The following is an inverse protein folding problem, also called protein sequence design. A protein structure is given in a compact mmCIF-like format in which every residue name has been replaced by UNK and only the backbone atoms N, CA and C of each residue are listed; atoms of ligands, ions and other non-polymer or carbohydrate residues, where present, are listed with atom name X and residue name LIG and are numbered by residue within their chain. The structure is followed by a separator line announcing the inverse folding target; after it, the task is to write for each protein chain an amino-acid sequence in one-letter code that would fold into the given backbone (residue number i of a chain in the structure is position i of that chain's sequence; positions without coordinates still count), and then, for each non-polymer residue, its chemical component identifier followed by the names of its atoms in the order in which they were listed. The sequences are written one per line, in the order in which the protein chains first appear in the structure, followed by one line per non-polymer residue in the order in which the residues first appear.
data_IF_042186514309
#
_entry.id   IF_042186514309
#
_cell.length_a   1.000
_cell.length_b   1.000
_cell.length_c   1.000
_cell.angle_alpha   90.00
_cell.angle_beta   90.00
_cell.angle_gamma   90.00
#
_symmetry.space_group_name_H-M   'P 1'
#
loop_
_entity.id
_entity.type
_entity.pdbx_description
1 polymer ?
#
# COMPACT_ATOMS: atom_id res chain seq x y z
N UNK A 1 -39.38 40.09 49.99
CA UNK A 1 -39.31 42.07 49.54
C UNK A 1 -38.67 42.02 48.59
N UNK A 2 -39.02 42.79 47.59
CA UNK A 2 -38.76 42.62 46.00
C UNK A 2 -37.77 43.03 44.87
N UNK A 3 -38.02 42.94 43.87
CA UNK A 3 -36.80 43.24 42.75
C UNK A 3 -35.89 42.95 42.28
N UNK A 4 -35.78 42.85 40.70
CA UNK A 4 -35.77 42.93 39.50
C UNK A 4 -35.04 42.45 38.30
N UNK A 5 -35.99 42.31 37.51
CA UNK A 5 -35.59 41.54 36.40
C UNK A 5 -34.45 42.56 35.60
N UNK A 6 -33.64 42.32 34.78
CA UNK A 6 -33.27 42.54 33.15
C UNK A 6 -32.40 41.62 32.26
N UNK A 7 -33.48 41.42 30.97
CA UNK A 7 -33.28 40.27 30.23
C UNK A 7 -32.17 40.87 29.01
N UNK A 8 -31.49 40.03 28.42
CA UNK A 8 -30.45 39.83 27.13
C UNK A 8 -30.71 38.77 26.30
N UNK A 9 -30.70 39.53 24.85
CA UNK A 9 -31.53 39.02 23.86
C UNK A 9 -30.38 38.30 23.11
N UNK A 10 -31.83 37.19 21.99
CA UNK A 10 -31.49 36.62 21.68
C UNK A 10 -30.80 36.74 19.95
N UNK A 11 -29.97 38.09 19.43
CA UNK A 11 -29.91 38.60 18.18
C UNK A 11 -28.38 38.14 18.07
N UNK A 12 -27.39 37.61 18.42
CA UNK A 12 -25.86 37.43 18.43
C UNK A 12 -26.02 36.20 17.64
N UNK A 13 -26.84 35.08 17.69
CA UNK A 13 -26.33 33.79 17.39
C UNK A 13 -26.62 33.56 15.88
N UNK A 14 -28.05 34.84 14.75
CA UNK A 14 -28.67 34.77 13.60
C UNK A 14 -26.82 35.36 12.36
N UNK A 15 -26.68 36.55 13.16
CA UNK A 15 -25.55 36.92 12.72
C UNK A 15 -24.24 36.24 11.91
N UNK A 16 -23.90 35.24 12.66
CA UNK A 16 -23.03 34.48 12.65
C UNK A 16 -22.94 33.28 11.25
N UNK A 17 -23.97 32.58 11.79
CA UNK A 17 -24.29 31.94 11.23
C UNK A 17 -24.57 32.43 9.03
N UNK A 18 -25.22 33.36 8.76
CA UNK A 18 -25.37 34.11 7.76
C UNK A 18 -23.80 34.47 7.20
N UNK A 19 -22.86 34.71 7.61
CA UNK A 19 -21.54 34.69 7.81
C UNK A 19 -20.97 33.47 7.00
N UNK A 20 -20.81 32.39 7.62
CA UNK A 20 -20.27 31.39 7.38
C UNK A 20 -20.92 30.59 6.04
N UNK A 21 -22.54 30.69 6.04
CA UNK A 21 -23.33 30.88 4.50
C UNK A 21 -22.75 31.51 3.53
N UNK A 22 -22.47 32.52 3.28
CA UNK A 22 -21.81 33.31 2.42
C UNK A 22 -20.53 33.03 2.38
N UNK A 23 -19.34 32.53 3.09
CA UNK A 23 -18.33 32.84 2.60
C UNK A 23 -18.40 31.05 1.83
N UNK A 24 -18.95 30.11 2.46
CA UNK A 24 -19.04 28.93 1.82
C UNK A 24 -19.45 29.42 0.35
N UNK A 25 -20.73 30.24 0.44
CA UNK A 25 -20.89 30.30 -1.54
C UNK A 25 -20.40 30.94 -2.06
N UNK A 26 -19.29 31.52 -1.82
CA UNK A 26 -17.87 32.20 -2.51
C UNK A 26 -16.86 31.70 -2.74
N UNK A 27 -16.84 30.43 -2.30
CA UNK A 27 -15.88 28.97 -2.70
C UNK A 27 -16.14 28.20 -3.61
N UNK A 28 -17.20 28.00 -4.33
CA UNK A 28 -18.12 27.28 -5.04
C UNK A 28 -17.58 27.60 -6.69
N UNK A 29 -17.67 29.05 -6.98
CA UNK A 29 -17.48 29.60 -8.04
C UNK A 29 -15.87 29.55 -8.75
N UNK A 30 -15.37 28.81 -8.88
CA UNK A 30 -13.99 28.92 -9.85
C UNK A 30 -13.85 27.22 -10.09
N UNK A 31 -15.11 26.52 -11.22
CA UNK A 31 -14.54 25.52 -11.65
C UNK A 31 -14.97 25.90 -13.13
N UNK A 32 -13.82 26.04 -13.91
CA UNK A 32 -14.11 26.44 -15.38
C UNK A 32 -15.63 25.97 -15.90
N UNK A 33 -16.22 26.72 -16.15
CA UNK A 33 -17.75 26.59 -17.21
C UNK A 33 -16.96 26.35 -18.43
N UNK A 34 -16.40 25.41 -18.92
CA UNK A 34 -16.49 25.59 -20.88
C UNK A 34 -18.09 25.89 -21.27
N UNK A 35 -18.49 27.10 -21.93
CA UNK A 35 -19.77 27.44 -22.71
C UNK A 35 -19.35 26.42 -23.51
N UNK A 36 -20.19 25.66 -23.97
CA UNK A 36 -20.91 24.72 -24.87
C UNK A 36 -21.95 25.82 -26.30
N UNK A 37 -21.56 26.64 -26.75
CA UNK A 37 -22.45 27.65 -27.69
C UNK A 37 -23.44 26.47 -28.13
N UNK A 38 -24.55 26.44 -27.99
CA UNK A 38 -25.65 25.66 -28.38
C UNK A 38 -26.28 26.72 -29.88
N UNK A 39 -25.71 26.20 -30.85
CA UNK A 39 -26.85 26.58 -31.99
C UNK A 39 -27.53 25.08 -32.66
N UNK A 40 -28.90 25.99 -32.96
CA UNK A 40 -30.05 24.61 -33.00
C UNK A 40 -29.53 23.90 -34.06
N UNK A 41 -30.18 22.42 -33.58
CA UNK A 41 -30.28 21.24 -34.85
C UNK A 41 -30.26 19.67 -34.72
N UNK A 42 -31.32 19.44 -33.86
CA UNK A 42 -32.22 17.86 -33.54
C UNK A 42 -31.61 16.66 -33.46
N UNK A 43 -32.78 16.42 -32.24
CA UNK A 43 -31.89 15.35 -30.90
C UNK A 43 -32.35 14.17 -32.11
N UNK A 44 -31.71 13.30 -32.38
CA UNK A 44 -32.21 11.61 -32.99
C UNK A 44 -31.81 10.46 -31.95
N UNK A 45 -32.45 9.93 -31.44
CA UNK A 45 -31.94 8.74 -30.13
C UNK A 45 -31.21 7.99 -30.62
N UNK A 46 -30.25 7.33 -30.33
CA UNK A 46 -30.18 6.24 -30.46
C UNK A 46 -28.44 6.23 -29.29
N UNK A 47 -29.30 6.04 -27.64
CA UNK A 47 -28.42 5.29 -26.96
C UNK A 47 -28.13 3.90 -27.12
N UNK A 48 -26.17 3.93 -27.55
CA UNK A 48 -26.49 2.39 -27.94
C UNK A 48 -24.78 2.84 -26.72
N UNK A 49 -24.52 1.51 -25.88
CA UNK A 49 -23.61 1.20 -24.99
C UNK A 49 -22.53 1.03 -25.53
N UNK A 50 -21.71 1.75 -25.81
CA UNK A 50 -20.61 1.91 -26.66
C UNK A 50 -19.17 2.05 -25.83
N UNK A 51 -19.45 3.17 -24.36
CA UNK A 51 -17.75 3.75 -24.01
C UNK A 51 -16.91 2.61 -23.27
N UNK A 52 -16.89 1.08 -23.34
CA UNK A 52 -16.29 0.20 -23.08
C UNK A 52 -15.08 -0.50 -23.51
N UNK A 53 -14.99 -0.56 -25.28
CA UNK A 53 -13.99 -1.54 -25.86
C UNK A 53 -13.44 -0.78 -26.58
N UNK A 54 -12.94 1.06 -26.82
CA UNK A 54 -12.27 1.63 -27.24
C UNK A 54 -10.82 2.13 -27.01
N UNK A 55 -10.49 1.85 -25.77
CA UNK A 55 -9.36 1.66 -25.21
C UNK A 55 -8.25 0.93 -25.32
N UNK A 56 -8.71 -0.31 -26.53
CA UNK A 56 -7.78 -1.35 -26.76
C UNK A 56 -7.63 -1.70 -28.02
N UNK A 57 -8.26 -0.52 -28.99
CA UNK A 57 -7.91 -0.83 -30.13
C UNK A 57 -7.65 0.63 -30.88
N UNK A 58 -6.61 0.86 -30.56
CA UNK A 58 -5.24 1.64 -31.33
C UNK A 58 -5.40 1.38 -31.99
N UNK A 59 -5.56 1.84 -33.61
CA UNK A 59 -5.30 1.84 -35.54
C UNK A 59 -3.83 1.47 -35.21
N UNK A 60 -3.88 -0.16 -35.77
CA UNK A 60 -2.59 -0.44 -35.76
C UNK A 60 -2.24 -0.18 -37.62
N UNK A 61 -1.17 0.43 -37.24
CA UNK A 61 -0.48 0.97 -39.01
C UNK A 61 -0.32 -0.58 -39.69
N UNK A 62 -0.59 0.09 -40.97
CA UNK A 62 -0.58 -1.18 -42.18
C UNK A 62 0.57 -1.93 -42.48
N UNK A 63 1.55 -1.58 -41.60
CA UNK A 63 2.86 -2.63 -41.73
C UNK A 63 4.13 -1.98 -41.06
N UNK A 64 3.67 -2.00 -39.59
CA UNK A 64 4.99 -1.76 -38.20
C UNK A 64 5.93 -2.26 -38.47
N UNK A 65 7.48 -1.87 -39.08
CA UNK A 65 8.58 -2.62 -38.47
C UNK A 65 8.32 -3.51 -37.41
N UNK A 66 8.76 -4.76 -37.74
CA UNK A 66 8.63 -5.87 -36.04
C UNK A 66 9.54 -5.35 -35.41
N UNK A 67 10.42 -4.68 -35.40
CA UNK A 67 11.83 -3.68 -34.39
C UNK A 67 10.96 -2.78 -33.74
N UNK A 68 10.69 -1.69 -34.59
CA UNK A 68 10.21 -0.39 -34.04
C UNK A 68 9.53 -0.71 -32.67
N UNK A 69 8.59 -1.66 -32.71
CA UNK A 69 7.70 -1.86 -31.87
C UNK A 69 8.32 -1.66 -30.23
N UNK A 70 9.78 -2.32 -30.13
CA UNK A 70 9.96 -3.40 -28.95
C UNK A 70 11.31 -1.87 -28.60
N UNK A 71 11.20 -0.94 -29.62
CA UNK A 71 12.82 0.00 -29.60
C UNK A 71 12.44 0.86 -28.03
N UNK A 72 10.96 0.89 -28.06
CA UNK A 72 10.84 2.11 -26.73
C UNK A 72 11.73 1.30 -25.43
N UNK A 73 10.90 -0.17 -25.31
CA UNK A 73 11.38 -1.13 -24.27
C UNK A 73 13.00 -1.46 -24.21
N UNK A 74 13.33 -1.69 -25.25
CA UNK A 74 14.81 -2.01 -25.53
C UNK A 74 16.01 -0.31 -25.19
N UNK A 75 15.31 0.47 -25.10
CA UNK A 75 15.89 1.87 -25.09
C UNK A 75 16.07 2.17 -23.00
N UNK A 76 14.64 1.92 -22.98
CA UNK A 76 14.37 1.43 -21.78
C UNK A 76 15.60 0.76 -20.72
N UNK A 77 15.15 -0.03 -21.24
CA UNK A 77 16.31 -1.67 -20.61
C UNK A 77 17.74 -0.55 -20.54
N UNK A 78 18.04 -0.25 -21.84
CA UNK A 78 19.44 -0.24 -22.34
C UNK A 78 19.77 0.99 -21.12
N UNK A 79 19.11 1.95 -21.16
CA UNK A 79 19.20 3.01 -19.95
C UNK A 79 19.08 2.84 -18.61
N UNK A 80 18.36 2.00 -18.49
CA UNK A 80 18.21 1.36 -16.87
C UNK A 80 19.60 0.40 -16.83
N UNK A 81 20.35 -0.05 -17.26
CA UNK A 81 20.99 -1.18 -17.43
C UNK A 81 22.89 -0.34 -17.20
N UNK A 82 22.96 0.62 -17.72
CA UNK A 82 23.85 1.46 -18.21
C UNK A 82 23.55 2.69 -16.60
N UNK A 83 22.43 2.51 -15.97
CA UNK A 83 22.47 3.91 -14.85
C UNK A 83 22.45 2.75 -13.23
N UNK A 84 22.70 1.55 -13.72
CA UNK A 84 22.38 0.65 -12.36
C UNK A 84 23.73 0.41 -12.32
N UNK A 85 23.77 0.63 -10.40
CA UNK A 85 24.80 0.36 -9.70
C UNK A 85 24.52 -0.17 -8.45
N UNK A 86 25.54 -1.90 -8.83
CA UNK A 86 25.51 -2.49 -7.59
C UNK A 86 25.34 -1.92 -6.44
N UNK A 87 24.41 -2.60 -5.00
CA UNK A 87 24.63 -2.02 -3.85
C UNK A 87 25.55 -3.16 -3.59
N UNK A 88 26.30 -2.34 -1.98
CA UNK A 88 27.67 -2.96 -1.67
C UNK A 88 26.53 -4.39 -0.27
N UNK A 89 27.39 -5.05 -0.29
CA UNK A 89 26.12 -6.69 0.15
C UNK A 89 27.65 -6.80 1.51
N UNK A 90 28.34 -6.41 2.08
CA UNK A 90 29.26 -6.92 2.79
C UNK A 90 29.01 -6.13 4.01
N UNK A 91 28.15 -5.00 4.39
CA UNK A 91 28.31 -3.56 4.89
C UNK A 91 27.20 -3.48 5.63
N UNK A 92 25.71 -4.48 5.11
CA UNK A 92 24.64 -3.89 5.69
C UNK A 92 24.22 -2.46 4.93
N UNK A 93 24.81 -1.68 3.77
CA UNK A 93 24.44 -0.42 3.59
C UNK A 93 23.61 -0.37 2.51
N UNK A 94 23.50 -1.68 1.55
CA UNK A 94 22.40 -1.76 0.63
C UNK A 94 21.07 -0.33 1.01
N UNK A 95 20.75 -0.86 2.11
CA UNK A 95 19.26 -0.07 2.26
C UNK A 95 19.20 1.11 2.71
N UNK A 96 20.30 1.31 3.33
CA UNK A 96 20.76 2.73 4.01
C UNK A 96 20.12 3.97 3.52
N UNK A 97 19.96 4.32 2.14
CA UNK A 97 19.07 6.03 1.56
C UNK A 97 17.87 5.69 1.86
N UNK A 98 17.17 4.45 2.61
CA UNK A 98 15.89 4.06 3.22
C UNK A 98 15.78 4.96 4.52
N UNK A 99 16.72 4.37 4.88
CA UNK A 99 17.09 4.55 6.23
C UNK A 99 16.65 6.15 6.84
N UNK A 100 17.97 7.09 6.00
CA UNK A 100 18.41 7.75 6.20
C UNK A 100 17.50 9.19 5.52
N UNK A 101 16.90 8.58 4.35
CA UNK A 101 15.82 9.50 3.75
C UNK A 101 14.55 9.98 4.43
N UNK A 102 14.29 8.15 5.14
CA UNK A 102 12.72 8.62 6.35
C UNK A 102 13.20 8.85 7.63
N UNK A 103 14.35 9.32 7.95
CA UNK A 103 14.80 10.00 8.90
C UNK A 103 15.01 11.00 9.18
N UNK A 104 15.22 11.50 7.62
CA UNK A 104 15.77 13.18 7.26
C UNK A 104 14.87 13.78 7.37
N UNK A 105 13.22 14.19 8.08
CA UNK A 105 12.70 15.05 8.59
C UNK A 105 12.91 15.36 10.16
N UNK A 106 12.95 14.17 10.77
CA UNK A 106 13.53 14.34 12.38
C UNK A 106 15.26 14.98 12.34
N UNK A 107 16.03 14.79 11.33
CA UNK A 107 17.39 14.99 11.53
C UNK A 107 16.78 17.11 11.29
N UNK A 108 16.03 17.32 10.27
CA UNK A 108 15.89 18.53 9.63
C UNK A 108 15.15 19.41 10.96
N UNK A 109 14.34 19.10 11.47
CA UNK A 109 13.69 19.10 12.69
C UNK A 109 14.78 19.69 13.83
N UNK A 110 15.38 18.64 13.94
CA UNK A 110 16.33 18.98 14.95
C UNK A 110 15.92 17.49 16.37
N UNK A 111 15.48 16.57 15.82
CA UNK A 111 14.86 15.66 16.69
C UNK A 111 13.62 15.13 16.92
N UNK A 112 13.28 13.81 17.88
CA UNK A 112 11.98 13.47 18.05
C UNK A 112 11.93 14.12 19.46
N UNK A 113 10.78 14.96 19.66
CA UNK A 113 10.21 14.89 20.53
C UNK A 113 9.56 14.81 21.48
N UNK A 114 9.81 14.87 22.92
CA UNK A 114 8.59 13.86 23.66
C UNK A 114 7.25 14.28 23.56
N UNK A 115 7.07 15.60 23.22
CA UNK A 115 5.41 16.36 22.96
C UNK A 115 4.90 15.45 21.49
N UNK A 116 5.72 15.43 20.73
CA UNK A 116 5.43 14.85 19.32
C UNK A 116 5.43 13.32 19.56
N UNK A 117 6.08 12.85 20.25
CA UNK A 117 6.30 11.41 20.84
C UNK A 117 4.77 10.79 21.26
N UNK A 118 4.04 11.79 22.50
CA UNK A 118 3.14 11.59 23.20
C UNK A 118 1.75 12.07 22.54
N UNK A 119 1.79 12.85 21.35
CA UNK A 119 0.93 12.93 20.58
C UNK A 119 0.64 12.19 20.05
N UNK A 120 1.76 11.59 18.78
CA UNK A 120 2.00 10.37 17.93
C UNK A 120 0.78 9.30 18.83
N UNK A 121 1.46 8.66 20.34
CA UNK A 121 0.74 7.84 21.41
C UNK A 121 -0.70 7.62 21.47
N UNK A 122 -0.75 9.26 21.94
CA UNK A 122 -2.54 9.40 22.48
C UNK A 122 -3.07 9.56 21.02
N UNK A 123 -2.65 9.14 19.48
CA UNK A 123 -3.77 8.92 18.67
C UNK A 123 -4.02 7.55 18.59
N UNK A 124 -2.99 6.36 19.33
CA UNK A 124 -3.62 5.14 19.69
C UNK A 124 -3.32 4.09 17.94
N UNK A 125 -2.48 4.41 17.01
CA UNK A 125 -2.20 4.45 15.81
C UNK A 125 -0.68 3.80 15.90
N UNK A 126 -0.40 2.97 17.26
CA UNK A 126 0.61 2.03 17.40
C UNK A 126 0.88 1.40 18.69
N UNK A 127 1.79 0.35 18.70
CA UNK A 127 2.25 -0.17 20.25
C UNK A 127 3.22 0.62 20.44
N UNK A 128 3.31 1.02 21.56
CA UNK A 128 4.66 1.63 22.25
C UNK A 128 5.68 0.63 23.43
N UNK A 129 6.64 0.45 22.35
CA UNK A 129 8.12 -0.42 22.52
C UNK A 129 8.75 0.66 23.64
N UNK A 130 9.29 0.06 24.76
CA UNK A 130 11.12 0.84 25.17
C UNK A 130 11.72 -0.07 25.28
N UNK A 131 13.21 0.47 24.93
CA UNK A 131 14.45 -0.30 25.26
C UNK A 131 15.06 0.55 26.71
N UNK A 132 14.88 -0.32 27.89
CA UNK A 132 15.97 0.47 28.91
C UNK A 132 16.47 -0.80 29.29
N UNK A 133 18.19 -0.51 29.24
CA UNK A 133 19.13 -1.33 30.06
C UNK A 133 19.16 -2.95 29.22
N UNK A 134 19.07 -2.31 28.04
CA UNK A 134 18.68 -3.76 27.46
C UNK A 134 17.91 -4.43 27.42
N UNK A 135 16.61 -4.12 27.75
CA UNK A 135 15.55 -4.80 27.98
C UNK A 135 14.42 -4.14 27.24
N UNK A 136 13.63 -4.94 26.66
CA UNK A 136 12.22 -4.70 25.75
C UNK A 136 11.08 -4.94 26.86
N UNK A 137 10.75 -3.62 26.33
CA UNK A 137 9.04 -3.31 27.46
C UNK A 137 8.21 -3.21 25.99
N UNK A 138 7.28 -3.49 26.57
CA UNK A 138 5.80 -3.09 25.31
C UNK A 138 4.31 -2.75 25.86
N UNK A 139 3.53 -1.62 25.15
CA UNK A 139 2.35 -1.92 25.83
C UNK A 139 1.73 -3.06 25.82
N UNK A 140 0.68 -3.18 27.31
CA UNK A 140 -0.06 -4.56 27.33
C UNK A 140 -0.68 -5.19 26.18
N UNK A 141 -1.26 -4.27 25.34
CA UNK A 141 -2.25 -4.44 23.92
C UNK A 141 -1.01 -4.72 22.73
N UNK A 142 -1.37 -5.65 22.42
CA UNK A 142 -0.73 -5.78 20.70
C UNK A 142 -2.26 -6.31 19.77
N UNK A 143 -2.69 -5.38 18.64
CA UNK A 143 -3.54 -5.51 18.38
C UNK A 143 -3.53 -7.00 17.37
N UNK A 144 -2.26 -7.34 16.66
CA UNK A 144 -1.78 -7.99 16.05
C UNK A 144 -1.09 -8.92 16.65
N UNK A 145 -1.15 -9.81 17.84
CA UNK A 145 0.08 -10.50 19.11
C UNK A 145 1.24 -11.62 18.10
N UNK A 146 0.90 -12.15 17.01
CA UNK A 146 1.79 -12.67 15.94
C UNK A 146 2.49 -11.63 15.39
N UNK A 147 2.57 -10.08 14.40
CA UNK A 147 2.72 -9.22 14.29
C UNK A 147 4.00 -8.96 15.16
N UNK A 148 3.48 -8.81 16.36
CA UNK A 148 4.34 -7.70 17.39
C UNK A 148 5.54 -8.95 17.81
N UNK A 149 5.19 -10.30 17.80
CA UNK A 149 6.16 -11.33 17.89
C UNK A 149 7.11 -11.41 16.95
N UNK A 150 6.97 -11.56 15.59
CA UNK A 150 7.55 -11.00 14.63
C UNK A 150 8.72 -10.15 14.70
N UNK A 151 8.53 -8.98 14.90
CA UNK A 151 9.36 -7.64 15.67
C UNK A 151 9.96 -8.09 16.63
N UNK A 152 9.46 -8.30 17.47
CA UNK A 152 10.10 -8.83 18.95
C UNK A 152 11.51 -9.79 18.69
N UNK A 153 11.44 -11.08 17.38
CA UNK A 153 12.15 -11.67 17.13
C UNK A 153 13.58 -10.92 16.97
N UNK A 154 13.05 -10.04 15.91
CA UNK A 154 14.65 -9.33 15.25
C UNK A 154 15.22 -7.97 16.43
N UNK A 155 14.07 -7.85 17.24
CA UNK A 155 14.83 -7.14 18.18
C UNK A 155 15.43 -7.40 19.26
N UNK A 156 15.21 -8.47 19.75
CA UNK A 156 15.93 -9.23 20.72
C UNK A 156 17.41 -10.04 20.21
N UNK A 157 17.35 -10.49 18.84
CA UNK A 157 18.54 -10.95 18.79
C UNK A 157 19.97 -9.72 18.95
N UNK A 158 19.44 -8.01 18.81
CA UNK A 158 20.38 -7.66 19.00
C UNK A 158 20.19 -6.34 20.17
N UNK A 159 19.16 -6.77 21.07
CA UNK A 159 18.87 -5.70 22.07
C UNK A 159 19.73 -5.55 23.04
N UNK A 160 21.51 -6.15 23.21
CA UNK A 160 22.47 -6.39 24.12
C UNK A 160 23.74 -4.79 23.18
N UNK A 161 22.89 -4.64 22.10
CA UNK A 161 23.57 -3.41 21.27
C UNK A 161 22.84 -2.10 21.09
N UNK A 162 21.90 -2.02 21.86
CA UNK A 162 20.56 -1.28 21.33
C UNK A 162 21.13 0.05 22.37
N UNK A 163 21.16 1.07 22.54
CA UNK A 163 21.03 2.29 23.70
C UNK A 163 19.30 1.94 24.32
N UNK A 164 19.40 2.90 25.07
CA UNK A 164 18.15 3.16 26.18
C UNK A 164 17.13 4.31 24.55
N UNK A 165 15.90 3.89 23.93
CA UNK A 165 15.12 3.98 23.36
C UNK A 165 13.57 3.71 23.50
N UNK A 166 12.62 4.63 22.83
CA UNK A 166 11.06 4.83 22.68
C UNK A 166 10.82 4.57 21.23
N UNK A 167 9.72 3.89 20.90
CA UNK A 167 9.52 3.87 19.01
C UNK A 167 7.62 3.39 19.32
N UNK A 168 6.98 3.68 18.88
CA UNK A 168 5.72 3.33 18.24
C UNK A 168 5.90 2.43 17.24
N UNK A 169 5.09 1.40 16.74
CA UNK A 169 5.57 0.68 16.37
C UNK A 169 3.32 0.15 15.51
N UNK A 170 3.46 0.30 14.05
CA UNK A 170 2.26 0.09 13.45
C UNK A 170 2.49 -1.40 12.99
N UNK A 171 1.61 -1.96 13.80
CA UNK A 171 1.24 -3.18 13.03
C UNK A 171 0.17 -3.74 12.21
N UNK A 172 -0.58 -2.50 11.79
CA UNK A 172 -1.37 -2.52 10.82
C UNK A 172 -1.34 -2.78 9.43
N UNK A 173 -1.96 -3.06 8.59
CA UNK A 173 -1.20 -2.85 6.76
C UNK A 173 -0.84 -1.29 6.36
N UNK A 174 -1.86 -0.66 6.70
CA UNK A 174 -1.68 0.99 6.32
C UNK A 174 -1.09 2.24 7.33
N UNK A 175 0.37 2.90 6.61
CA UNK A 175 0.72 3.90 7.01
C UNK A 175 -0.35 4.65 7.89
N UNK A 176 0.31 5.56 8.89
CA UNK A 176 -0.20 6.28 9.80
C UNK A 176 0.29 7.64 9.68
N UNK A 177 1.22 8.11 9.44
CA UNK A 177 2.05 9.40 9.41
C UNK A 177 1.71 10.31 8.21
N UNK A 178 0.51 10.45 7.71
CA UNK A 178 0.43 11.18 6.48
C UNK A 178 1.22 12.71 6.08
N UNK A 179 1.54 12.96 4.71
CA UNK A 179 2.03 14.16 4.50
C UNK A 179 1.34 15.64 4.19
N UNK A 180 0.20 15.38 4.97
CA UNK A 180 -0.77 16.71 4.59
C UNK A 180 -0.88 17.14 6.07
N UNK A 181 -0.09 16.27 6.84
CA UNK A 181 -0.33 16.77 8.58
C UNK A 181 1.20 16.58 8.82
N UNK A 182 1.05 17.15 10.28
CA UNK A 182 2.94 17.40 11.22
C UNK A 182 3.21 15.74 11.18
N UNK A 183 4.59 15.51 10.68
CA UNK A 183 5.16 14.36 10.98
C UNK A 183 4.89 13.45 12.09
N UNK A 184 4.70 12.44 12.30
CA UNK A 184 4.80 11.65 13.58
C UNK A 184 5.80 10.45 13.71
N UNK A 185 6.54 10.00 14.27
CA UNK A 185 7.68 9.07 14.66
C UNK A 185 6.94 7.73 14.59
N UNK A 186 6.16 7.32 13.68
CA UNK A 186 5.72 5.47 14.01
C UNK A 186 6.61 5.08 12.41
N UNK A 187 6.78 4.07 13.64
CA UNK A 187 7.27 2.70 12.50
C UNK A 187 6.38 2.04 11.52
N UNK A 188 6.41 1.81 10.09
CA UNK A 188 5.05 1.43 9.44
C UNK A 188 5.87 0.21 8.48
N UNK A 189 5.46 -0.98 8.10
CA UNK A 189 6.28 -2.10 7.15
C UNK A 189 6.25 -1.68 5.78
N UNK A 190 4.84 -0.91 5.52
CA UNK A 190 4.84 0.11 3.91
C UNK A 190 4.29 1.25 4.01
N UNK A 191 4.83 2.27 2.66
CA UNK A 191 3.93 3.31 3.07
C UNK A 191 4.31 3.82 1.29
N UNK A 192 3.40 4.79 0.84
CA UNK A 192 3.78 5.54 -0.34
C UNK A 192 4.26 6.98 -0.06
N UNK A 193 5.65 7.02 -0.52
CA UNK A 193 6.64 7.78 -0.20
C UNK A 193 6.44 9.33 -0.12
N UNK A 194 5.36 9.50 -1.44
CA UNK A 194 5.24 10.66 -1.53
C UNK A 194 4.32 11.38 -0.53
N UNK A 195 3.26 10.24 -0.05
CA UNK A 195 1.98 10.58 1.12
C UNK A 195 1.97 10.46 2.41
N UNK A 196 3.57 9.78 2.62
CA UNK A 196 3.28 9.57 4.65
C UNK A 196 5.26 9.66 4.61
N UNK A 197 4.79 10.08 5.95
CA UNK A 197 6.04 10.07 6.77
C UNK A 197 6.53 9.18 7.39
N UNK A 198 5.99 8.06 7.97
CA UNK A 198 6.25 6.68 8.26
C UNK A 198 7.73 6.46 8.05
N UNK A 199 8.62 5.71 9.14
CA UNK A 199 9.81 4.92 8.89
C UNK A 199 9.86 3.73 8.78
N UNK A 200 10.02 3.31 7.49
CA UNK A 200 10.03 1.75 7.24
C UNK A 200 10.96 0.99 8.26
N UNK A 201 10.25 -0.34 8.37
CA UNK A 201 10.99 -1.34 9.34
C UNK A 201 10.50 -2.89 8.48
N UNK A 202 11.56 -3.85 8.29
CA UNK A 202 11.49 -4.96 8.03
C UNK A 202 10.16 -5.66 8.37
N UNK A 203 9.21 -6.01 7.68
CA UNK A 203 7.99 -6.37 7.90
C UNK A 203 8.38 -7.80 9.05
N UNK A 204 7.32 -7.65 9.52
CA UNK A 204 7.21 -9.24 11.31
C UNK A 204 7.01 -10.82 9.93
N UNK A 205 6.84 -10.56 8.88
CA UNK A 205 6.54 -11.96 8.09
C UNK A 205 7.85 -11.97 7.74
N UNK A 206 8.99 -11.76 7.45
CA UNK A 206 10.24 -12.07 7.74
C UNK A 206 10.81 -13.49 8.79
N UNK A 207 9.53 -13.17 9.97
CA UNK A 207 9.96 -14.49 10.78
C UNK A 207 8.26 -15.24 11.01
N UNK A 208 7.78 -14.55 11.24
CA UNK A 208 6.31 -14.89 11.45
C UNK A 208 5.21 -13.77 11.44
N UNK A 209 3.50 -13.85 11.80
CA UNK A 209 2.60 -13.23 11.88
C UNK A 209 2.17 -12.31 10.23
N UNK A 210 2.39 -13.24 9.52
CA UNK A 210 2.08 -13.15 7.84
C UNK A 210 0.72 -13.23 7.70
N UNK A 211 0.38 -13.54 6.49
CA UNK A 211 -1.35 -13.96 6.21
C UNK A 211 -1.32 -15.24 6.73
N UNK A 212 -2.65 -15.65 7.30
CA UNK A 212 -2.72 -17.01 7.55
C UNK A 212 -3.36 -17.61 6.79
N UNK A 213 -3.11 -18.56 5.08
CA UNK A 213 -4.20 -19.31 4.30
C UNK A 213 -4.34 -20.41 4.40
N UNK A 214 -5.32 -20.83 4.65
CA UNK A 214 -5.24 -22.22 4.82
C UNK A 214 -5.53 -22.79 3.24
N UNK A 215 -5.19 -24.27 3.39
CA UNK A 215 -4.12 -25.23 4.15
C UNK A 215 -2.81 -24.95 3.84
N UNK A 216 -2.54 -23.53 3.11
CA UNK A 216 -0.32 -23.92 3.24
C UNK A 216 -0.02 -23.11 4.24
N UNK A 217 -0.58 -22.22 4.56
CA UNK A 217 -0.04 -21.25 5.82
C UNK A 217 -0.99 -21.26 7.25
N UNK A 218 -1.03 -22.37 7.84
CA UNK A 218 -2.46 -22.35 8.77
C UNK A 218 -1.26 -21.58 9.86
N UNK A 219 -0.47 -21.45 10.14
CA UNK A 219 -0.09 -20.26 11.38
C UNK A 219 0.57 -18.78 10.75
N UNK A 220 0.01 -18.69 9.76
CA UNK A 220 0.55 -17.30 9.14
C UNK A 220 2.06 -17.70 8.45
N UNK A 221 2.08 -16.70 6.86
CA UNK A 221 3.07 -16.33 6.42
C UNK A 221 4.31 -16.01 7.46
N UNK A 222 5.91 -16.83 6.91
CA UNK A 222 6.69 -16.62 8.16
C UNK A 222 7.64 -17.15 7.83
N UNK A 223 9.42 -17.38 8.41
CA UNK A 223 10.55 -17.93 8.11
C UNK A 223 10.70 -18.20 6.94
N UNK A 224 11.17 -16.75 6.16
CA UNK A 224 11.91 -16.38 5.19
C UNK A 224 13.51 -17.13 4.86
N UNK A 225 13.70 -17.17 6.32
CA UNK A 225 15.15 -18.34 6.08
C UNK A 225 14.55 -19.51 5.22
N UNK A 226 13.89 -20.20 5.70
CA UNK A 226 13.79 -21.54 5.13
C UNK A 226 12.44 -21.39 4.15
N UNK A 227 11.94 -20.61 3.65
CA UNK A 227 11.10 -20.30 2.50
C UNK A 227 12.48 -19.76 1.40
N UNK A 228 13.29 -18.99 1.46
CA UNK A 228 14.39 -18.85 0.60
C UNK A 228 14.94 -20.30 0.25
N UNK A 229 15.43 -21.08 0.90
CA UNK A 229 15.83 -22.54 0.58
C UNK A 229 14.98 -23.60 -0.53
N UNK A 230 13.55 -23.38 0.51
CA UNK A 230 12.63 -23.63 -0.36
C UNK A 230 11.92 -23.17 -1.77
N UNK A 231 12.14 -22.14 -2.16
CA UNK A 231 11.84 -21.43 -3.61
C UNK A 231 13.48 -21.61 -4.34
N UNK A 232 14.71 -21.95 -3.58
CA UNK A 232 15.97 -22.34 -4.38
C UNK A 232 15.80 -23.06 -4.48
N UNK A 233 15.22 -24.20 -4.16
CA UNK A 233 15.39 -25.46 -4.70
C UNK A 233 14.61 -26.46 -5.80
N UNK A 234 13.33 -25.57 -5.64
CA UNK A 234 11.98 -25.31 -6.90
C UNK A 234 12.35 -24.76 -8.00
N UNK A 235 13.22 -23.57 -7.48
CA UNK A 235 13.75 -22.48 -8.85
C UNK A 235 14.65 -23.64 -9.63
N UNK A 236 15.66 -24.72 -9.43
CA UNK A 236 16.67 -25.40 -9.36
C UNK A 236 15.81 -26.83 -10.40
N UNK A 237 14.62 -26.77 -9.92
CA UNK A 237 13.93 -28.12 -11.14
C UNK A 237 13.82 -27.78 -12.36
N UNK A 238 13.37 -26.71 -12.42
CA UNK A 238 12.75 -26.10 -13.96
C UNK A 238 13.32 -24.91 -14.51
N UNK A 239 14.48 -24.99 -15.36
CA UNK A 239 15.37 -24.27 -16.30
C UNK A 239 14.16 -22.82 -16.91
N UNK A 240 14.34 -22.29 -17.29
CA UNK A 240 13.78 -20.62 -17.49
C UNK A 240 13.10 -21.34 -18.90
N UNK A 241 13.90 -22.03 -20.05
CA UNK A 241 13.28 -22.33 -21.45
C UNK A 241 12.01 -23.10 -21.27
N UNK A 242 12.35 -24.60 -19.72
CA UNK A 242 11.36 -25.17 -19.89
C UNK A 242 10.03 -24.55 -18.92
N UNK A 243 10.25 -23.42 -18.45
CA UNK A 243 8.66 -22.67 -17.52
C UNK A 243 7.72 -22.22 -18.98
N UNK A 244 6.69 -22.59 -18.48
CA UNK A 244 5.26 -22.23 -19.12
C UNK A 244 5.54 -20.48 -19.40
N UNK A 245 5.05 -20.46 -20.82
CA UNK A 245 4.77 -19.40 -21.48
C UNK A 245 3.53 -18.78 -21.65
N UNK A 246 3.13 -18.74 -20.40
CA UNK A 246 1.87 -18.38 -19.43
C UNK A 246 2.08 -17.28 -18.32
N UNK A 247 1.44 -16.29 -18.50
CA UNK A 247 1.36 -15.17 -16.89
C UNK A 247 0.46 -16.23 -16.09
N UNK A 248 1.12 -16.22 -14.53
CA UNK A 248 0.28 -16.38 -13.95
C UNK A 248 0.64 -15.73 -12.48
N UNK A 249 -1.04 -15.76 -11.73
CA UNK A 249 -1.34 -14.77 -10.50
C UNK A 249 -2.40 -15.80 -9.88
N UNK A 250 -2.19 -15.88 -8.62
CA UNK A 250 -3.49 -16.38 -7.39
C UNK A 250 -3.20 -15.98 -6.35
N UNK A 251 -4.81 -15.41 -5.62
CA UNK A 251 -4.40 -14.88 -4.81
C UNK A 251 -5.83 -13.61 -4.44
N UNK A 252 -6.49 -13.14 -3.36
CA UNK A 252 -7.28 -12.63 -3.06
C UNK A 252 -7.58 -10.85 -3.44
N UNK A 253 -8.90 -11.02 -3.54
CA UNK A 253 -9.11 -9.25 -4.37
C UNK A 253 -9.12 -8.17 -3.13
N UNK A 254 -7.42 -7.70 -2.75
CA UNK A 254 -7.24 -6.74 -2.00
C UNK A 254 -7.10 -5.42 -2.63
N UNK A 255 -6.90 -5.10 -3.92
CA UNK A 255 -7.09 -3.86 -4.65
C UNK A 255 -7.91 -3.78 -5.85
N UNK A 256 -8.90 -3.12 -6.68
CA UNK A 256 -9.26 -3.47 -7.65
C UNK A 256 -8.28 -3.31 -9.11
N UNK A 257 -7.07 -2.58 -8.67
CA UNK A 257 -6.13 -2.52 -9.79
C UNK A 257 -5.55 -4.23 -10.31
N UNK A 258 -6.06 -5.03 -9.44
CA UNK A 258 -5.58 -6.44 -9.93
C UNK A 258 -6.66 -7.24 -11.04
N UNK A 259 -8.12 -6.01 -11.00
CA UNK A 259 -9.04 -7.05 -12.03
C UNK A 259 -8.68 -6.77 -13.54
N UNK A 260 -8.26 -5.87 -13.75
CA UNK A 260 -7.90 -6.06 -15.07
C UNK A 260 -6.98 -7.64 -15.96
N UNK A 261 -6.22 -8.21 -14.86
CA UNK A 261 -5.70 -8.89 -14.85
C UNK A 261 -6.35 -10.45 -15.16
N UNK A 262 -7.35 -10.37 -14.14
CA UNK A 262 -8.30 -11.29 -14.00
C UNK A 262 -9.33 -11.20 -14.83
N UNK A 263 -9.94 -10.27 -15.59
CA UNK A 263 -10.61 -10.08 -16.72
C UNK A 263 -9.87 -10.30 -17.98
N UNK A 264 -8.48 -10.14 -18.12
CA UNK A 264 -7.73 -10.68 -19.29
C UNK A 264 -7.11 -12.57 -19.44
N UNK A 265 -7.05 -12.57 -18.37
CA UNK A 265 -7.46 -13.91 -18.14
C UNK A 265 -8.48 -15.19 -18.30
N UNK A 266 -9.83 -14.28 -18.36
CA UNK A 266 -10.89 -15.17 -18.24
C UNK A 266 -11.03 -15.03 -20.52
N UNK A 267 -10.91 -13.92 -20.56
CA UNK A 267 -10.99 -13.81 -21.74
C UNK A 267 -9.99 -14.65 -22.83
N UNK A 268 -8.79 -14.77 -22.88
CA UNK A 268 -7.41 -15.30 -22.73
C UNK A 268 -6.97 -16.35 -21.93
N UNK A 269 -7.26 -17.25 -21.86
CA UNK A 269 -6.44 -18.75 -20.73
C UNK A 269 -5.07 -19.06 -21.21
N UNK A 270 -5.05 -19.14 -22.31
CA UNK A 270 -3.59 -19.33 -23.10
C UNK A 270 -2.39 -18.65 -22.83
N UNK A 271 -3.14 -17.42 -22.83
CA UNK A 271 -1.95 -16.17 -22.44
C UNK A 271 -1.87 -15.83 -20.68
N UNK A 272 -2.92 -16.02 -19.97
CA UNK A 272 -3.05 -15.49 -18.94
C UNK A 272 -3.64 -16.84 -18.11
N UNK A 273 -3.40 -17.24 -16.80
CA UNK A 273 -3.89 -17.76 -16.02
C UNK A 273 -4.27 -16.86 -14.64
N UNK A 274 -5.24 -16.36 -14.06
CA UNK A 274 -5.17 -15.52 -13.10
C UNK A 274 -6.43 -15.11 -12.76
N UNK A 275 -6.83 -15.57 -11.45
CA UNK A 275 -7.57 -15.94 -10.74
C UNK A 275 -7.99 -15.51 -8.84
N UNK A 276 -9.27 -14.91 -8.68
CA UNK A 276 -8.87 -14.66 -7.22
C UNK A 276 -9.49 -15.92 -6.67
N UNK A 277 -8.68 -16.12 -5.23
CA UNK A 277 -8.67 -16.84 -4.27
C UNK A 277 -9.32 -15.74 -3.15
N UNK A 278 -10.42 -16.97 -1.84
CA UNK A 278 -10.86 -16.05 -0.64
C UNK A 278 -10.18 -15.88 0.02
N UNK A 279 -9.90 -14.24 0.75
CA UNK A 279 -9.02 -14.10 2.12
C UNK A 279 -10.27 -14.54 3.60
N UNK A 280 -9.92 -13.87 4.36
CA UNK A 280 -10.77 -13.93 5.28
C UNK A 280 -11.52 -13.03 5.61
N UNK A 281 -11.86 -11.68 4.71
CA UNK A 281 -12.49 -10.98 4.83
C UNK A 281 -13.05 -11.00 3.44
N UNK A 282 -13.73 -12.27 3.04
CA UNK A 282 -14.91 -12.24 2.15
C UNK A 282 -15.79 -11.53 2.59
N UNK A 283 -16.80 -11.08 1.58
CA UNK A 283 -18.20 -11.08 2.45
C UNK A 283 -19.40 -11.36 1.14
N UNK A 284 -18.82 -11.45 0.22
CA UNK A 284 -20.01 -11.80 -1.11
C UNK A 284 -19.23 -11.92 -2.51
N UNK A 285 -19.69 -12.56 -3.59
CA UNK A 285 -19.16 -13.01 -5.06
C UNK A 285 -19.10 -11.89 -5.52
N UNK A 286 -18.95 -10.34 -5.16
CA UNK A 286 -18.32 -9.22 -5.83
C UNK A 286 -16.80 -9.99 -5.22
N UNK A 287 -16.40 -9.91 -4.31
CA UNK A 287 -14.90 -10.20 -4.07
C UNK A 287 -14.11 -11.32 -4.74
N UNK A 288 -14.75 -11.63 -5.92
CA UNK A 288 -14.03 -13.19 -6.74
C UNK A 288 -15.02 -12.30 -8.00
N UNK A 289 -14.95 -11.30 -8.39
CA UNK A 289 -15.59 -11.08 -9.34
C UNK A 289 -16.99 -11.81 -10.34
N UNK A 290 -17.87 -12.23 -9.17
CA UNK A 290 -18.80 -13.51 -9.32
C UNK A 290 -18.60 -14.67 -10.11
N UNK A 291 -16.85 -15.17 -9.99
CA UNK A 291 -16.82 -16.44 -10.28
C UNK A 291 -16.57 -17.11 -8.73
N UNK A 292 -16.49 -18.34 -8.45
CA UNK A 292 -16.24 -19.02 -7.71
C UNK A 292 -14.72 -19.17 -6.95
N UNK A 293 -14.27 -19.08 -6.03
CA UNK A 293 -12.91 -18.41 -5.31
C UNK A 293 -12.10 -20.39 -5.89
N UNK A 294 -10.79 -19.64 -6.43
CA UNK A 294 -9.95 -20.04 -6.78
C UNK A 294 -8.84 -20.89 -5.96
N UNK A 295 -8.37 -21.99 -5.94
CA UNK A 295 -7.74 -22.80 -4.68
C UNK A 295 -6.94 -22.03 -4.64
N UNK A 296 -6.20 -22.01 -3.57
CA UNK A 296 -4.30 -21.61 -3.05
C UNK A 296 -3.59 -22.52 -3.58
N UNK A 297 -2.72 -21.39 -4.24
CA UNK A 297 -1.63 -22.20 -4.74
C UNK A 297 -0.26 -21.91 -4.04
N UNK A 298 0.83 -23.22 -4.07
CA UNK A 298 2.07 -22.79 -3.53
C UNK A 298 2.70 -21.59 -3.64
N UNK A 299 3.67 -20.94 -3.52
CA UNK A 299 4.43 -19.68 -3.56
C UNK A 299 5.57 -20.63 -4.14
N UNK A 300 6.38 -22.13 -4.29
CA UNK A 300 7.12 -22.58 -5.26
C UNK A 300 6.23 -23.54 -6.27
N UNK A 301 4.60 -23.56 -6.34
CA UNK A 301 4.13 -23.84 -7.76
C UNK A 301 4.55 -22.73 -8.76
N UNK A 302 4.70 -21.41 -8.25
CA UNK A 302 4.51 -20.14 -9.27
C UNK A 302 5.68 -20.38 -9.98
N UNK A 303 7.36 -21.10 -9.27
CA UNK A 303 7.68 -21.43 -10.15
C UNK A 303 8.17 -21.75 -11.64
N UNK A 304 6.57 -22.36 -11.73
CA UNK A 304 6.42 -23.42 -13.16
C UNK A 304 6.40 -22.23 -14.19
N UNK A 305 5.55 -20.80 -13.54
CA UNK A 305 5.72 -19.95 -14.99
C UNK A 305 6.62 -19.09 -14.92
N UNK A 306 6.86 -18.40 -16.35
CA UNK A 306 7.77 -17.87 -16.75
C UNK A 306 7.82 -15.73 -15.86
#
# INVERSE_FOLDING_TARGET
MAMDAYSYSPRACYTVLIILTLVYRQKIVLAEEWECHMEEGNCDSKDSFEDGKTKYHLNRPTNPDPEAKWQPYLDAISSAVMQYKDCEQDSCTCHDSVIEKDLSVWREKGGITQEQFKKALGRGIGNHYQIINHKLYRSKRCMFAARCSGVEHFILKIIKKLPDMEFILNERDWPQSPKFADPLPVLSFSKVYSQHWDIMYPAWTFWEGGPAVWPLFPTGLGRWDLFRESLDKEAKKLTWDKKETKAFFRGSRTSAERDPLILLSRDDRDLVDAQYTKNQAWKSDADTLYMPPATEVSLEEHCRFK
#
